data_IF_601213509426
#
_entry.id   IF_601213509426
#
_cell.length_a   1.000
_cell.length_b   1.000
_cell.length_c   1.000
_cell.angle_alpha   90.00
_cell.angle_beta   90.00
_cell.angle_gamma   90.00
#
_symmetry.space_group_name_H-M   'P 1'
#
loop_
_entity.id
_entity.type
_entity.pdbx_description
1 polymer ?
#
# COMPACT_ATOMS: atom_id res chain seq x y z
N UNK A 1 -9.67 -60.49 13.67
CA UNK A 1 -10.08 -59.11 13.02
C UNK A 1 -9.80 -58.05 13.17
N UNK A 2 -9.10 -57.90 14.42
CA UNK A 2 -8.33 -56.76 14.75
C UNK A 2 -7.57 -56.08 14.57
N UNK A 3 -6.30 -57.06 13.72
CA UNK A 3 -4.81 -56.21 13.20
C UNK A 3 -5.27 -55.54 11.94
N UNK A 4 -6.17 -55.57 10.84
CA UNK A 4 -6.57 -55.08 9.61
C UNK A 4 -6.49 -53.59 10.11
N UNK A 5 -7.76 -53.35 10.81
CA UNK A 5 -8.10 -52.02 10.87
C UNK A 5 -7.15 -51.20 11.50
N UNK A 6 -5.96 -51.76 12.67
CA UNK A 6 -5.13 -50.57 12.76
C UNK A 6 -4.30 -50.40 11.80
N UNK A 7 -3.84 -51.01 11.18
CA UNK A 7 -3.09 -50.89 10.04
C UNK A 7 -4.09 -49.47 8.84
N UNK A 8 -5.01 -49.66 8.68
CA UNK A 8 -6.30 -48.87 7.77
C UNK A 8 -5.74 -47.50 8.85
N UNK A 9 -5.98 -47.61 9.98
CA UNK A 9 -6.54 -46.39 10.28
C UNK A 9 -4.81 -45.34 11.08
N UNK A 10 -3.79 -45.97 10.75
CA UNK A 10 -2.46 -45.46 10.41
C UNK A 10 -1.68 -44.82 9.43
N UNK A 11 -2.50 -45.44 8.53
CA UNK A 11 -2.67 -44.88 7.18
C UNK A 11 -3.36 -43.50 6.72
N UNK A 12 -4.24 -43.65 7.32
CA UNK A 12 -5.40 -42.44 7.26
C UNK A 12 -4.68 -41.44 7.89
N UNK A 13 -4.29 -41.48 9.08
CA UNK A 13 -3.71 -40.35 9.90
C UNK A 13 -2.38 -39.92 9.28
N UNK A 14 -1.37 -40.61 8.82
CA UNK A 14 -0.38 -39.81 8.49
C UNK A 14 -0.57 -38.81 7.47
N UNK A 15 -2.08 -39.17 6.63
CA UNK A 15 -2.07 -38.68 5.47
C UNK A 15 -2.70 -37.00 5.55
N UNK A 16 -3.11 -37.29 6.47
CA UNK A 16 -3.13 -35.64 7.60
C UNK A 16 -2.55 -34.92 7.87
N UNK A 17 -1.11 -35.63 8.28
CA UNK A 17 -0.33 -35.12 8.87
C UNK A 17 0.38 -34.47 7.88
N UNK A 18 0.69 -35.20 6.45
CA UNK A 18 1.32 -34.07 5.47
C UNK A 18 0.65 -33.44 4.49
N UNK A 19 -0.66 -33.28 4.54
CA UNK A 19 -1.56 -32.18 3.98
C UNK A 19 -1.27 -30.60 5.34
N UNK A 20 -1.56 -31.45 6.64
CA UNK A 20 -1.26 -30.07 7.52
C UNK A 20 -0.03 -28.98 7.33
N UNK A 21 1.21 -29.96 7.49
CA UNK A 21 2.27 -29.37 6.81
C UNK A 21 2.33 -28.40 6.00
N UNK A 22 2.20 -28.84 4.47
CA UNK A 22 2.17 -28.29 3.25
C UNK A 22 1.30 -26.81 4.02
N UNK A 23 0.39 -26.45 4.85
CA UNK A 23 -0.68 -25.77 4.93
C UNK A 23 -0.21 -24.80 5.80
N UNK A 24 0.39 -25.19 6.72
CA UNK A 24 1.53 -24.36 7.66
C UNK A 24 2.74 -23.75 6.98
N UNK A 25 3.18 -24.46 6.13
CA UNK A 25 4.38 -23.51 5.35
C UNK A 25 4.01 -22.23 4.90
N UNK A 26 2.90 -22.79 3.45
CA UNK A 26 2.11 -21.99 2.82
C UNK A 26 1.62 -20.81 3.50
N UNK A 27 0.77 -20.83 4.53
CA UNK A 27 0.61 -19.52 5.54
C UNK A 27 1.57 -18.79 5.99
N UNK A 28 2.57 -19.59 6.61
CA UNK A 28 3.88 -18.83 6.96
C UNK A 28 4.82 -17.92 5.68
N UNK A 29 4.71 -18.00 4.77
CA UNK A 29 5.74 -18.03 3.59
C UNK A 29 4.58 -16.74 3.18
N UNK A 30 3.33 -17.00 2.98
CA UNK A 30 1.99 -15.67 2.79
C UNK A 30 2.15 -14.68 4.01
N UNK A 31 2.53 -14.65 4.61
CA UNK A 31 2.50 -13.71 6.05
C UNK A 31 3.87 -13.25 6.14
N UNK A 32 4.93 -13.90 6.06
CA UNK A 32 6.55 -13.21 5.58
C UNK A 32 6.30 -12.43 4.65
N UNK A 33 5.65 -13.05 3.33
CA UNK A 33 5.94 -11.98 2.22
C UNK A 33 4.84 -10.73 2.68
N UNK A 34 3.49 -10.64 3.05
CA UNK A 34 2.87 -9.62 3.51
C UNK A 34 3.59 -8.42 4.17
N UNK A 35 4.10 -8.79 5.21
CA UNK A 35 5.16 -8.56 6.77
C UNK A 35 5.68 -7.43 5.87
N UNK A 36 6.68 -8.31 5.24
CA UNK A 36 7.64 -7.54 4.10
C UNK A 36 7.25 -6.43 3.28
N UNK A 37 6.24 -6.78 1.87
CA UNK A 37 5.15 -5.62 1.45
C UNK A 37 4.49 -4.38 2.36
N UNK A 38 4.43 -4.57 3.44
CA UNK A 38 3.86 -3.96 4.42
C UNK A 38 5.17 -2.93 4.79
N UNK A 39 6.13 -3.70 5.32
CA UNK A 39 7.25 -2.66 5.73
C UNK A 39 8.04 -1.66 4.98
N UNK A 40 7.68 -2.14 3.13
CA UNK A 40 7.95 -1.31 2.01
C UNK A 40 6.96 -0.33 2.01
N UNK A 41 6.04 -0.07 2.76
CA UNK A 41 4.97 1.27 2.68
C UNK A 41 5.80 2.02 3.65
N UNK A 42 6.06 3.14 2.50
CA UNK A 42 7.15 4.38 3.46
C UNK A 42 6.66 5.31 2.72
N UNK A 43 6.95 6.56 2.43
CA UNK A 43 6.58 7.60 1.78
C UNK A 43 8.09 7.77 1.44
N UNK A 44 8.96 7.53 1.63
CA UNK A 44 9.98 7.47 0.63
C UNK A 44 9.80 6.66 -0.54
N UNK A 45 9.21 5.43 -0.43
CA UNK A 45 9.32 4.40 -1.26
C UNK A 45 8.21 4.52 -1.96
N UNK A 46 7.06 5.49 -1.72
CA UNK A 46 6.24 5.42 -2.75
C UNK A 46 6.70 6.77 -3.69
N UNK A 47 7.29 7.33 -3.18
CA UNK A 47 8.18 8.69 -3.94
C UNK A 47 9.37 8.19 -4.70
N UNK A 48 10.26 6.91 -4.88
CA UNK A 48 11.21 6.71 -5.12
C UNK A 48 10.58 5.74 -6.36
N UNK A 49 9.32 4.88 -6.30
CA UNK A 49 9.38 3.81 -7.18
C UNK A 49 7.94 3.70 -7.66
N UNK A 50 6.67 5.11 -7.60
CA UNK A 50 5.58 5.13 -8.13
C UNK A 50 6.10 6.16 -9.43
N UNK A 51 5.46 5.78 -10.45
CA UNK A 51 5.58 6.26 -11.31
C UNK A 51 4.20 7.09 -12.08
N UNK A 52 3.79 8.27 -11.57
CA UNK A 52 2.09 8.51 -12.47
C UNK A 52 2.19 8.22 -13.81
N UNK A 53 1.11 7.88 -14.54
CA UNK A 53 0.66 7.47 -15.52
C UNK A 53 1.50 6.24 -16.13
N UNK A 54 2.42 5.67 -15.27
CA UNK A 54 2.74 4.63 -15.48
C UNK A 54 2.17 2.99 -14.50
N UNK A 55 2.55 3.57 -13.49
CA UNK A 55 2.50 2.41 -12.51
C UNK A 55 0.93 1.97 -12.53
N UNK A 56 0.89 0.39 -12.79
CA UNK A 56 -0.79 -0.29 -12.50
C UNK A 56 -1.07 -0.46 -10.81
N UNK A 57 -2.54 -0.87 -11.36
CA UNK A 57 -3.04 -1.31 -9.84
C UNK A 57 -2.23 -3.25 -9.15
N UNK A 58 -1.55 -3.45 -10.45
CA UNK A 58 -0.97 -4.46 -9.94
C UNK A 58 0.53 -4.34 -9.13
N UNK A 59 1.16 -3.22 -9.99
CA UNK A 59 2.16 -2.87 -9.73
C UNK A 59 2.25 -2.12 -7.92
N UNK A 60 1.40 -1.49 -7.40
CA UNK A 60 1.25 -1.18 -6.65
C UNK A 60 0.57 -1.95 -5.48
N UNK A 61 -0.30 -3.51 -5.76
CA UNK A 61 -0.03 -4.64 -5.00
C UNK A 61 1.33 -5.63 -4.59
N UNK A 62 2.03 -5.46 -5.82
CA UNK A 62 3.71 -5.86 -5.98
C UNK A 62 4.40 -5.42 -4.91
N UNK A 63 4.33 -3.77 -4.76
CA UNK A 63 5.14 -2.99 -4.13
C UNK A 63 4.83 -3.49 -2.45
N UNK A 64 3.63 -2.97 -2.18
CA UNK A 64 2.69 -2.63 -1.03
C UNK A 64 1.93 -3.82 -0.39
N UNK A 65 1.34 -5.11 -1.41
CA UNK A 65 0.62 -6.11 -1.20
C UNK A 65 -1.10 -5.11 -1.24
N UNK A 66 -1.87 -5.90 -0.56
CA UNK A 66 -3.01 -5.42 -0.66
C UNK A 66 -3.86 -4.54 -0.15
N UNK A 67 -4.58 -3.20 -0.65
CA UNK A 67 -5.19 -2.15 -0.28
C UNK A 67 -6.25 -2.17 1.26
N UNK A 68 -5.83 -1.72 2.11
CA UNK A 68 -6.42 -1.60 2.97
C UNK A 68 -8.14 -1.48 2.69
N UNK A 69 -8.46 -1.06 1.95
CA UNK A 69 -9.87 -0.04 1.46
C UNK A 69 -9.68 0.14 -0.21
N UNK A 70 -10.58 -0.07 -0.78
CA UNK A 70 -11.05 -0.35 -2.23
C UNK A 70 -12.48 0.92 -2.39
N UNK A 71 -12.33 2.02 -2.38
CA UNK A 71 -12.97 2.97 -2.76
C UNK A 71 -13.58 3.11 -4.03
N UNK A 72 -14.87 3.03 -4.97
CA UNK A 72 -15.18 3.14 -6.24
C UNK A 72 -16.40 3.89 -6.52
N UNK A 73 -16.72 4.73 -5.18
CA UNK A 73 -18.26 5.87 -5.25
C UNK A 73 -17.25 7.33 -6.12
N UNK A 74 -17.57 7.99 -6.99
CA UNK A 74 -16.62 9.17 -7.76
C UNK A 74 -17.11 9.90 -6.74
N UNK A 75 -18.01 10.58 -6.21
CA UNK A 75 -18.35 11.66 -5.00
C UNK A 75 -17.36 11.53 -3.59
N UNK A 76 -17.33 10.17 -3.21
CA UNK A 76 -16.03 10.20 -2.32
C UNK A 76 -14.92 10.34 -2.68
N UNK A 77 -14.64 9.48 -3.85
CA UNK A 77 -13.16 9.66 -4.29
C UNK A 77 -12.56 11.28 -4.50
N UNK A 78 -13.33 12.36 -4.83
CA UNK A 78 -13.67 13.35 -5.08
C UNK A 78 -13.12 14.03 -3.64
N UNK A 79 -13.71 13.77 -2.86
CA UNK A 79 -14.03 14.25 -1.50
C UNK A 79 -12.60 13.78 -0.85
N UNK A 80 -11.81 13.21 -0.90
CA UNK A 80 -10.84 12.47 -0.46
C UNK A 80 -9.85 13.58 -0.64
N UNK A 81 -9.72 13.23 -2.58
CA UNK A 81 -8.80 14.48 -3.23
C UNK A 81 -8.84 15.57 -2.71
N UNK A 82 -9.87 16.16 -2.82
CA UNK A 82 -10.01 17.49 -2.57
C UNK A 82 -9.45 17.54 -1.36
N UNK A 83 -10.01 17.00 -0.25
CA UNK A 83 -9.25 17.08 0.94
C UNK A 83 -7.87 17.47 1.57
N UNK A 84 -7.02 16.56 0.97
CA UNK A 84 -5.73 16.39 1.35
C UNK A 84 -5.06 17.41 0.32
N UNK A 85 -5.58 17.70 -1.08
CA UNK A 85 -5.05 18.32 -1.89
C UNK A 85 -5.08 19.94 -1.56
N UNK A 86 -6.15 20.39 -0.93
CA UNK A 86 -6.65 21.44 -0.41
C UNK A 86 -5.60 22.12 0.95
N UNK A 87 -5.19 21.36 1.43
CA UNK A 87 -4.17 21.65 2.54
C UNK A 87 -2.50 21.78 1.94
N UNK A 88 -2.72 22.95 1.76
CA UNK A 88 -1.47 23.69 1.33
C UNK A 88 0.07 24.08 2.03
N UNK A 89 -0.01 23.08 3.09
CA UNK A 89 0.88 23.23 4.52
C UNK A 89 1.09 21.81 4.75
N UNK A 90 0.30 20.91 4.35
CA UNK A 90 0.56 19.26 4.25
C UNK A 90 1.61 18.69 4.02
N UNK A 91 2.19 17.49 4.18
CA UNK A 91 3.25 16.53 3.51
C UNK A 91 3.34 16.37 1.77
N UNK A 92 1.60 16.64 1.48
CA UNK A 92 1.67 17.11 0.21
C UNK A 92 2.02 18.07 -1.10
N UNK A 93 2.29 19.13 0.01
CA UNK A 93 3.16 20.04 -0.79
C UNK A 93 4.20 20.37 -0.43
N UNK A 94 5.53 19.91 0.64
CA UNK A 94 6.81 19.99 1.21
C UNK A 94 6.73 19.31 1.41
N UNK A 95 7.78 18.15 0.68
CA UNK A 95 8.85 16.89 1.55
C UNK A 95 9.37 17.28 2.49
N UNK A 96 10.06 18.67 2.12
CA UNK A 96 11.42 19.19 3.31
C UNK A 96 11.52 20.49 2.81
N UNK A 97 12.89 21.35 4.17
CA UNK A 97 12.73 22.40 3.76
C UNK A 97 12.85 22.97 2.22
N UNK A 98 11.59 23.49 1.98
CA UNK A 98 11.40 24.61 0.63
C UNK A 98 11.59 23.20 -0.84
N UNK A 99 11.54 22.15 -0.39
CA UNK A 99 11.51 21.45 -1.48
C UNK A 99 10.15 20.89 -1.87
N UNK A 100 9.34 21.88 -2.91
CA UNK A 100 8.03 21.11 -3.27
C UNK A 100 8.03 19.21 -3.72
N UNK A 101 7.03 19.13 -3.29
CA UNK A 101 6.59 17.26 -2.92
C UNK A 101 6.55 17.52 -4.31
N UNK A 102 5.90 18.05 -5.72
CA UNK A 102 5.09 17.36 -6.54
C UNK A 102 6.34 18.03 -8.15
N UNK A 103 7.05 18.58 -7.73
CA UNK A 103 8.39 18.70 -8.75
C UNK A 103 8.98 17.86 -8.65
N UNK A 104 8.89 16.90 -7.52
CA UNK A 104 10.10 15.40 -7.19
C UNK A 104 9.54 14.14 -7.94
N UNK A 105 7.84 14.44 -7.82
CA UNK A 105 7.19 13.10 -8.64
C UNK A 105 6.86 12.91 -9.82
N UNK A 106 7.89 11.38 -10.05
CA UNK A 106 8.10 10.68 -11.19
C UNK A 106 6.67 10.81 -11.99
N UNK A 107 6.62 11.35 -13.53
CA UNK A 107 5.97 11.65 -14.19
C UNK A 107 6.11 10.74 -15.59
N UNK A 108 5.70 10.25 -16.58
CA UNK A 108 5.34 9.60 -17.79
C UNK A 108 6.07 10.77 -18.51
N UNK A 109 4.58 11.84 -18.72
CA UNK A 109 4.77 13.16 -19.44
C UNK A 109 4.14 14.28 -18.51
N UNK A 110 4.87 15.33 -18.77
CA UNK A 110 5.11 16.56 -17.99
C UNK A 110 3.41 17.32 -18.53
N UNK A 111 2.49 17.03 -19.41
CA UNK A 111 1.53 17.25 -19.56
C UNK A 111 0.64 16.50 -19.05
N UNK A 112 0.37 15.93 -18.02
CA UNK A 112 -0.39 14.98 -17.32
C UNK A 112 -1.62 15.68 -16.83
N UNK A 113 -2.96 16.38 -17.23
CA UNK A 113 -4.11 16.72 -16.62
C UNK A 113 -4.81 15.35 -17.12
N UNK A 114 -5.57 15.28 -15.72
CA UNK A 114 -6.65 14.52 -15.85
C UNK A 114 -7.91 15.14 -14.79
N UNK A 115 -8.76 15.31 -14.90
CA UNK A 115 -10.28 15.31 -13.82
C UNK A 115 -10.30 14.08 -13.27
N UNK A 116 -10.61 15.27 -12.06
CA UNK A 116 -11.42 14.15 -10.73
C UNK A 116 -12.62 13.18 -11.14
N UNK A 117 -12.65 13.72 -11.93
CA UNK A 117 -14.53 12.97 -12.15
C UNK A 117 -14.07 11.77 -12.71
N UNK A 118 -12.73 12.02 -13.61
CA UNK A 118 -12.54 10.54 -14.44
C UNK A 118 -11.52 9.24 -13.26
N UNK A 119 -11.66 9.81 -11.85
CA UNK A 119 -11.67 8.68 -11.21
C UNK A 119 -11.88 7.69 -10.80
N UNK A 120 -11.48 6.11 -11.21
CA UNK A 120 -12.29 4.95 -11.42
C UNK A 120 -12.08 4.32 -10.16
N UNK A 121 -11.15 4.15 -9.46
CA UNK A 121 -10.75 3.63 -8.34
C UNK A 121 -10.03 4.15 -7.33
N UNK A 122 -10.18 4.45 -6.23
CA UNK A 122 -9.03 4.51 -5.03
C UNK A 122 -8.32 3.55 -4.11
N UNK A 123 -7.78 3.60 -4.09
CA UNK A 123 -6.91 2.40 -2.69
C UNK A 123 -6.36 3.26 -1.67
N UNK A 124 -6.83 3.11 -0.78
CA UNK A 124 -6.01 3.09 0.46
C UNK A 124 -5.48 2.19 1.05
N UNK A 125 -3.83 2.23 1.78
CA UNK A 125 -3.08 1.81 2.37
C UNK A 125 -3.12 2.15 3.22
N UNK A 126 -2.59 1.37 4.44
CA UNK A 126 -2.07 1.73 5.95
C UNK A 126 -0.70 0.90 6.43
N UNK A 127 0.06 1.29 7.03
CA UNK A 127 0.81 0.40 7.99
C UNK A 127 1.95 1.27 9.04
N UNK A 128 2.43 0.39 9.83
CA UNK A 128 2.96 1.26 10.89
C UNK A 128 4.29 1.66 10.68
N UNK A 129 4.78 1.14 9.61
CA UNK A 129 5.89 2.05 8.45
C UNK A 129 5.97 3.23 8.06
N UNK A 130 4.72 3.36 7.42
CA UNK A 130 4.13 4.54 7.04
C UNK A 130 4.37 5.84 7.41
N UNK A 131 4.59 5.74 8.96
CA UNK A 131 5.09 6.70 9.57
C UNK A 131 3.39 7.66 9.64
N UNK A 132 2.89 7.89 8.86
CA UNK A 132 1.37 8.68 9.03
C UNK A 132 0.24 7.78 9.00
N UNK A 133 -1.29 8.63 8.76
CA UNK A 133 -2.24 7.44 8.61
C UNK A 133 -2.28 6.52 7.92
N UNK A 134 -2.40 7.39 6.60
CA UNK A 134 -2.89 6.46 5.09
C UNK A 134 -2.41 7.16 4.01
N UNK A 135 -2.23 6.37 2.77
CA UNK A 135 -2.20 6.94 1.67
C UNK A 135 -3.38 6.60 0.84
N UNK A 136 -3.43 7.18 0.04
CA UNK A 136 -4.81 7.30 -0.72
C UNK A 136 -4.44 7.24 -2.76
N UNK A 137 -4.02 6.06 -3.34
CA UNK A 137 -4.01 5.69 -4.85
C UNK A 137 -5.14 5.85 -5.57
N UNK A 138 -5.00 7.09 -6.47
CA UNK A 138 -6.60 7.03 -7.44
C UNK A 138 -5.87 6.77 -9.14
N UNK A 139 -6.94 5.88 -9.14
CA UNK A 139 -6.62 4.94 -10.62
C UNK A 139 -7.66 5.99 -11.61
N UNK A 140 -7.09 6.05 -12.82
CA UNK A 140 -8.03 5.75 -14.12
C UNK A 140 -7.94 4.78 -15.31
N UNK A 141 -8.55 3.99 -15.12
CA UNK A 141 -8.52 2.35 -15.35
C UNK A 141 -7.71 1.73 -14.72
N UNK A 142 -6.55 1.38 -14.94
CA UNK A 142 -5.61 0.46 -14.16
C UNK A 142 -4.47 1.52 -14.25
N UNK A 143 -4.16 2.82 -14.21
CA UNK A 143 -2.72 3.47 -14.81
C UNK A 143 -2.97 4.20 -12.92
N UNK A 144 -1.87 4.36 -12.28
CA UNK A 144 -1.91 5.42 -11.33
C UNK A 144 -1.77 7.04 -11.76
N UNK A 145 -2.43 7.65 -11.27
CA UNK A 145 -2.49 9.14 -11.56
C UNK A 145 -2.41 10.43 -10.74
N UNK A 146 -2.62 9.61 -9.77
CA UNK A 146 -2.51 10.56 -8.30
C UNK A 146 -2.70 9.67 -7.35
N UNK A 147 -1.69 10.85 -6.57
CA UNK A 147 -2.09 9.80 -4.93
C UNK A 147 -1.71 10.97 -3.88
N UNK A 148 -2.83 10.69 -2.50
CA UNK A 148 -2.51 12.03 -1.34
C UNK A 148 -2.22 11.13 -0.05
N UNK A 149 -1.32 11.97 0.80
CA UNK A 149 -0.98 11.67 2.21
C UNK A 149 -1.67 12.29 3.08
N UNK A 150 -2.74 11.39 3.85
CA UNK A 150 -3.12 11.94 5.02
C UNK A 150 -2.17 11.38 6.59
N UNK A 151 -1.66 13.16 6.51
CA UNK A 151 -0.57 13.11 7.09
C UNK A 151 -0.67 13.51 8.70
N UNK A 152 -1.70 12.54 9.23
CA UNK A 152 -1.96 12.90 10.50
C UNK A 152 -0.66 11.36 11.12
N UNK A 153 0.14 12.28 11.51
CA UNK A 153 0.98 11.09 12.49
C UNK A 153 0.41 10.14 13.53
N UNK A 154 1.13 8.63 12.94
CA UNK A 154 0.59 7.73 13.37
C UNK A 154 1.50 6.96 14.45
N UNK A 155 2.65 6.67 13.38
CA UNK A 155 4.09 6.08 14.02
C UNK A 155 5.27 7.07 14.01
N UNK A 156 5.88 8.14 15.17
CA UNK A 156 6.96 9.16 15.19
C UNK A 156 8.09 8.13 15.00
N UNK A 157 8.45 7.31 15.57
CA UNK A 157 9.27 6.51 15.18
C UNK A 157 9.66 6.36 14.18
N UNK A 158 8.86 5.72 13.23
CA UNK A 158 8.44 5.09 11.66
C UNK A 158 9.24 6.62 10.92
N UNK A 159 8.06 7.58 11.26
CA UNK A 159 8.56 8.55 10.48
C UNK A 159 9.81 9.84 10.55
N UNK A 160 10.29 9.44 12.04
CA UNK A 160 12.00 10.03 12.19
C UNK A 160 12.54 9.23 10.83
N UNK A 161 12.42 7.83 10.98
CA UNK A 161 13.09 6.68 10.39
C UNK A 161 13.39 6.99 8.46
N UNK A 162 11.87 7.88 8.06
CA UNK A 162 11.33 8.32 6.98
C UNK A 162 12.19 9.55 5.97
N UNK A 163 12.73 9.73 5.01
CA UNK A 163 13.60 10.48 4.58
C UNK A 163 12.83 11.68 4.65
N UNK A 164 11.49 11.55 4.10
CA UNK A 164 10.68 12.75 3.69
C UNK A 164 9.74 12.92 5.18
N UNK A 165 9.67 12.27 6.14
CA UNK A 165 8.80 12.55 7.08
C UNK A 165 9.43 13.14 8.39
N UNK A 166 10.48 12.62 7.95
CA UNK A 166 11.36 13.41 9.47
C UNK A 166 11.79 15.03 9.50
N UNK A 167 12.04 15.47 8.53
CA UNK A 167 11.89 16.61 9.05
C UNK A 167 10.74 17.66 9.20
N UNK A 168 9.99 16.96 8.76
CA UNK A 168 8.20 17.41 9.56
C UNK A 168 7.84 17.54 10.50
N UNK A 169 8.73 16.77 11.14
CA UNK A 169 8.30 16.03 12.64
C UNK A 169 9.03 16.56 13.69
N UNK A 170 9.70 17.26 13.29
CA UNK A 170 11.34 17.84 14.22
C UNK A 170 10.79 19.32 14.63
#
# INVERSE_FOLDING_TARGET
MKFKIMKLLLIVSLSFFLVSCGLLNNFKTHKDRRDKLSSELTVTNIHDRVVLGKTSRQDIKKLFGKPKVIERDSETMKTIYEKWMQDETGINVFLSEGTDYWETVQYVDDGFSFSYDEFTVCYQYQSDSLGIKAVYFFFIDDRLEGFVLDDTLKNKEAAQRDRYLRDWID
#
